data_IF_681903274402
#
_entry.id   IF_681903274402
#
_cell.length_a   1.000
_cell.length_b   1.000
_cell.length_c   1.000
_cell.angle_alpha   90.00
_cell.angle_beta   90.00
_cell.angle_gamma   90.00
#
_symmetry.space_group_name_H-M   'P 1'
#
loop_
_entity.id
_entity.type
_entity.pdbx_description
1 polymer ?
#
# COMPACT_ATOMS: atom_id res chain seq x y z
N UNK A 1 -2.43 12.92 12.19
CA UNK A 1 -2.38 14.73 11.72
C UNK A 1 -3.80 15.40 11.48
N UNK A 2 -4.88 15.07 11.27
CA UNK A 2 -6.55 15.80 11.24
C UNK A 2 -7.33 15.85 12.25
N UNK A 3 -6.43 15.10 13.75
CA UNK A 3 -6.94 15.68 14.83
C UNK A 3 -6.02 17.13 15.76
N UNK A 4 -5.10 17.55 15.06
CA UNK A 4 -4.65 18.50 15.27
C UNK A 4 -4.66 19.78 14.74
N UNK A 5 -5.72 20.50 15.32
CA UNK A 5 -6.15 22.01 14.73
C UNK A 5 -4.73 22.91 15.27
N UNK A 6 -3.96 23.64 14.02
CA UNK A 6 -3.05 24.70 14.82
C UNK A 6 -3.23 25.71 15.89
N UNK A 7 -4.94 25.96 15.49
CA UNK A 7 -5.49 27.00 16.37
C UNK A 7 -5.68 26.44 17.62
N UNK A 8 -5.58 25.33 17.91
CA UNK A 8 -5.19 24.96 19.48
C UNK A 8 -3.87 25.35 20.19
N UNK A 9 -2.58 26.07 19.64
CA UNK A 9 -1.92 26.49 19.73
C UNK A 9 -2.20 28.06 20.55
N UNK A 10 -3.22 28.52 20.05
CA UNK A 10 -3.21 30.14 20.65
C UNK A 10 -3.57 30.34 21.85
N UNK A 11 -2.67 31.07 22.70
CA UNK A 11 -2.20 31.23 24.13
C UNK A 11 -2.30 30.38 24.78
N UNK A 12 -1.19 29.09 24.38
CA UNK A 12 -0.79 28.04 25.14
C UNK A 12 0.44 28.64 25.79
N UNK A 13 1.03 28.31 26.74
CA UNK A 13 2.15 28.49 27.70
C UNK A 13 3.46 28.34 26.59
N UNK A 14 4.37 28.92 26.40
CA UNK A 14 5.94 29.02 26.14
C UNK A 14 6.35 27.84 27.22
N UNK A 15 6.79 26.81 26.99
CA UNK A 15 7.40 26.07 28.12
C UNK A 15 9.36 26.51 27.92
N UNK A 16 9.81 27.03 26.51
CA UNK A 16 10.88 27.49 26.41
C UNK A 16 11.46 28.17 25.01
N UNK A 17 11.75 29.28 24.85
CA UNK A 17 12.01 29.74 23.34
C UNK A 17 13.46 30.56 23.50
N UNK A 18 14.12 30.03 22.87
CA UNK A 18 15.42 31.37 22.49
C UNK A 18 15.51 31.65 20.59
N UNK A 19 16.65 32.31 20.23
CA UNK A 19 16.79 32.91 19.11
C UNK A 19 16.97 31.41 17.86
N UNK A 20 17.22 30.23 18.66
CA UNK A 20 17.03 28.72 17.78
C UNK A 20 15.98 28.00 18.24
N UNK A 21 15.27 27.90 19.06
CA UNK A 21 13.91 27.04 18.81
C UNK A 21 12.63 27.69 19.94
N UNK A 22 11.44 27.43 19.47
CA UNK A 22 10.08 27.80 20.37
C UNK A 22 9.57 26.38 20.99
N UNK A 23 8.96 25.90 22.07
CA UNK A 23 8.68 24.67 22.55
C UNK A 23 7.22 25.58 23.07
N UNK A 24 5.93 24.71 22.54
CA UNK A 24 4.56 25.32 23.36
C UNK A 24 3.95 23.86 23.96
N UNK A 25 3.22 24.19 25.18
CA UNK A 25 2.16 22.85 25.54
C UNK A 25 1.26 22.91 24.69
N UNK A 26 0.74 22.11 24.02
CA UNK A 26 -0.94 22.03 23.33
C UNK A 26 -1.20 21.38 24.29
N UNK A 27 -2.60 21.37 24.58
CA UNK A 27 -3.70 20.60 25.49
C UNK A 27 -4.32 19.10 24.39
N UNK A 28 -2.97 19.15 23.39
CA UNK A 28 -3.04 17.94 22.73
C UNK A 28 -1.72 16.92 22.64
N UNK A 29 -0.81 17.87 22.68
CA UNK A 29 0.81 17.83 22.72
C UNK A 29 1.78 18.89 22.40
N UNK A 30 2.63 18.61 22.48
CA UNK A 30 4.40 19.63 22.36
C UNK A 30 4.48 20.17 20.85
N UNK A 31 4.21 21.48 20.77
CA UNK A 31 5.30 21.81 19.27
C UNK A 31 6.29 22.36 19.49
N UNK A 32 7.49 21.63 18.78
CA UNK A 32 8.70 22.02 18.81
C UNK A 32 8.83 22.90 17.58
N UNK A 33 10.02 24.40 17.42
CA UNK A 33 9.80 24.82 16.38
C UNK A 33 11.67 25.27 16.37
N UNK A 34 12.37 24.38 15.34
CA UNK A 34 13.78 24.71 15.42
C UNK A 34 13.92 25.64 14.31
N UNK A 35 14.91 26.56 14.36
CA UNK A 35 15.35 27.36 13.24
C UNK A 35 16.45 28.38 13.47
N UNK A 36 16.68 29.64 12.88
CA UNK A 36 17.20 30.77 12.90
C UNK A 36 16.75 32.27 13.05
N UNK A 37 17.14 32.87 14.30
CA UNK A 37 16.95 34.23 14.38
C UNK A 37 15.79 34.44 14.82
N UNK A 38 14.61 33.47 15.36
CA UNK A 38 13.58 33.18 15.92
C UNK A 38 12.98 34.02 16.58
N UNK A 39 12.24 35.06 16.47
CA UNK A 39 11.54 36.23 16.97
C UNK A 39 10.07 36.12 17.68
N UNK A 40 9.07 36.24 18.45
CA UNK A 40 7.86 35.95 19.00
C UNK A 40 7.45 37.65 19.26
N UNK A 41 6.48 37.16 19.33
CA UNK A 41 5.29 37.86 20.29
C UNK A 41 4.82 37.74 21.51
N UNK A 42 4.22 39.01 22.10
CA UNK A 42 3.64 38.35 23.62
C UNK A 42 2.99 37.83 24.07
N UNK A 43 2.64 36.79 23.19
CA UNK A 43 1.40 35.59 23.11
C UNK A 43 2.26 34.13 22.86
N UNK A 44 3.71 34.34 21.95
CA UNK A 44 4.36 33.23 21.95
C UNK A 44 4.55 32.85 20.48
N UNK A 45 3.86 33.60 19.41
CA UNK A 45 3.69 33.49 18.05
C UNK A 45 4.59 33.70 17.28
N UNK A 46 5.30 33.28 16.39
CA UNK A 46 6.53 33.25 15.74
C UNK A 46 6.48 34.61 14.37
N UNK A 47 6.96 35.66 14.66
CA UNK A 47 7.14 37.19 13.88
C UNK A 47 8.19 37.41 12.81
N UNK A 48 9.20 36.51 13.08
CA UNK A 48 10.62 36.82 12.48
C UNK A 48 11.54 35.94 12.93
N UNK A 49 12.52 35.81 12.05
CA UNK A 49 13.43 34.65 11.46
C UNK A 49 13.04 33.18 10.76
N UNK A 50 13.88 32.43 11.03
CA UNK A 50 13.29 31.11 9.80
C UNK A 50 13.38 30.13 10.62
N UNK A 51 11.82 29.21 10.62
CA UNK A 51 11.69 27.99 10.47
C UNK A 51 12.56 26.93 9.89
N UNK A 52 13.27 25.97 10.03
CA UNK A 52 14.45 24.95 9.54
C UNK A 52 13.92 23.40 9.95
N UNK A 53 12.73 23.37 11.12
CA UNK A 53 12.14 22.28 11.60
C UNK A 53 11.57 22.02 12.30
N UNK A 54 10.42 21.39 12.35
CA UNK A 54 9.20 21.54 13.47
C UNK A 54 9.09 20.04 13.41
N UNK A 55 8.09 19.67 14.51
CA UNK A 55 7.73 18.27 15.45
C UNK A 55 7.20 18.56 16.02
N UNK A 56 5.86 18.12 16.36
CA UNK A 56 4.49 17.52 16.87
C UNK A 56 4.65 16.55 17.79
N UNK A 57 4.64 16.05 18.79
CA UNK A 57 4.36 15.44 19.78
C UNK A 57 2.72 15.32 20.24
N UNK A 58 2.18 14.54 20.06
CA UNK A 58 0.89 14.38 20.22
C UNK A 58 0.83 13.35 22.11
N UNK A 59 0.23 13.62 23.20
CA UNK A 59 -0.40 12.83 24.32
C UNK A 59 1.18 12.61 25.21
N UNK A 60 1.07 11.73 26.19
CA UNK A 60 2.03 11.45 27.33
C UNK A 60 2.54 10.23 27.18
N UNK A 61 3.97 10.58 26.52
CA UNK A 61 5.17 9.91 26.30
C UNK A 61 5.03 8.83 25.49
N UNK A 62 4.88 8.99 24.33
CA UNK A 62 5.60 8.14 23.39
C UNK A 62 5.37 8.78 21.82
N UNK A 63 6.21 9.59 21.42
CA UNK A 63 6.20 10.55 20.51
C UNK A 63 5.95 9.70 19.01
N UNK A 64 4.67 10.68 18.60
CA UNK A 64 5.00 10.99 17.35
C UNK A 64 5.94 12.18 17.18
N UNK A 65 6.83 11.85 16.23
CA UNK A 65 7.88 12.13 15.67
C UNK A 65 7.36 13.33 13.74
N UNK A 66 7.19 14.05 13.39
CA UNK A 66 7.15 14.42 12.74
C UNK A 66 8.84 15.40 12.77
N UNK A 67 9.69 14.67 11.84
CA UNK A 67 11.15 15.40 11.49
C UNK A 67 10.91 16.11 10.16
N UNK A 68 9.97 17.47 10.32
CA UNK A 68 9.88 18.46 9.04
C UNK A 68 10.86 18.96 8.67
N UNK A 69 11.51 18.34 7.28
CA UNK A 69 12.58 18.65 6.93
C UNK A 69 12.64 19.51 5.54
N UNK A 70 13.30 20.43 5.83
CA UNK A 70 13.43 21.23 4.50
C UNK A 70 12.78 22.90 3.90
N UNK A 71 12.01 23.04 5.01
CA UNK A 71 11.27 24.40 4.42
C UNK A 71 12.30 25.45 5.14
N UNK A 72 12.91 26.78 4.69
CA UNK A 72 12.91 28.00 5.16
C UNK A 72 11.77 28.52 5.43
N UNK A 73 11.18 28.23 6.39
CA UNK A 73 9.34 29.29 6.63
C UNK A 73 9.29 30.13 7.12
N UNK A 74 9.10 31.32 6.66
CA UNK A 74 9.59 32.83 7.75
C UNK A 74 8.63 32.55 9.02
N UNK A 75 8.75 33.06 9.90
CA UNK A 75 8.06 32.82 11.40
C UNK A 75 6.80 33.23 11.44
N UNK A 76 6.65 34.39 10.41
CA UNK A 76 5.39 35.12 10.29
C UNK A 76 4.37 34.73 9.42
N UNK A 77 4.91 33.89 8.14
CA UNK A 77 4.18 32.78 7.36
C UNK A 77 3.24 31.78 8.48
N UNK A 78 4.34 31.17 9.22
CA UNK A 78 3.72 30.08 10.54
C UNK A 78 2.62 30.82 11.10
N UNK A 79 2.86 31.86 11.65
CA UNK A 79 2.14 32.94 12.44
C UNK A 79 0.67 33.21 11.56
N UNK A 80 0.86 33.13 10.52
CA UNK A 80 -0.44 33.37 10.03
C UNK A 80 -0.89 32.11 9.56
N UNK A 81 -0.50 31.25 9.50
CA UNK A 81 -1.29 29.67 9.62
C UNK A 81 -1.67 29.22 11.09
N UNK A 82 -1.01 29.69 12.30
CA UNK A 82 -1.86 29.76 13.24
C UNK A 82 -3.08 30.49 13.49
N UNK A 83 -3.19 31.88 13.10
CA UNK A 83 -3.86 32.87 13.21
C UNK A 83 -5.46 32.41 12.24
N UNK A 84 -4.97 31.52 11.30
CA UNK A 84 -6.23 31.48 10.48
C UNK A 84 -6.80 29.90 10.51
N UNK A 85 -6.30 29.14 11.68
CA UNK A 85 -6.22 27.42 11.59
C UNK A 85 -6.25 26.67 10.05
N UNK A 86 -5.54 27.25 9.21
CA UNK A 86 -4.84 26.95 7.93
C UNK A 86 -4.16 25.52 8.18
N UNK A 87 -4.58 24.80 8.99
CA UNK A 87 -4.10 23.40 8.96
C UNK A 87 -2.92 22.66 7.58
N UNK A 88 -4.08 22.59 6.87
CA UNK A 88 -3.71 21.83 5.80
C UNK A 88 -3.00 22.49 5.24
N UNK A 89 -2.91 23.22 4.70
CA UNK A 89 -2.34 24.32 4.00
C UNK A 89 -0.69 24.63 4.40
N UNK A 90 -1.14 24.40 5.96
CA UNK A 90 0.51 24.25 6.79
C UNK A 90 1.13 23.43 6.59
N UNK A 91 0.65 22.41 6.93
CA UNK A 91 1.28 21.14 6.68
C UNK A 91 1.60 20.32 4.85
N UNK A 92 0.96 20.89 4.17
CA UNK A 92 1.02 20.62 2.63
C UNK A 92 2.09 21.52 1.83
N UNK A 93 2.67 22.63 2.63
CA UNK A 93 4.17 23.48 2.61
C UNK A 93 5.09 22.88 3.10
N UNK A 94 5.29 22.74 4.49
CA UNK A 94 5.88 22.00 5.56
C UNK A 94 6.39 21.14 5.62
N UNK A 95 5.63 19.70 4.74
CA UNK A 95 5.86 18.52 4.01
C UNK A 95 5.87 18.44 2.64
N UNK A 96 6.63 19.09 1.92
CA UNK A 96 6.72 18.92 0.55
C UNK A 96 8.15 18.91 -0.66
N UNK A 97 8.65 18.31 1.09
CA UNK A 97 9.81 17.91 0.49
C UNK A 97 10.36 16.50 1.41
N UNK A 98 11.28 15.70 0.88
CA UNK A 98 10.97 14.40 1.56
C UNK A 98 11.56 14.73 2.86
N UNK A 99 10.56 13.73 3.34
CA UNK A 99 9.82 13.73 5.46
C UNK A 99 10.15 11.79 6.02
N UNK A 100 10.53 11.93 6.97
CA UNK A 100 9.89 11.09 7.91
C UNK A 100 8.71 11.13 9.31
N UNK A 101 8.47 10.62 8.67
CA UNK A 101 6.77 10.55 9.37
C UNK A 101 6.33 8.76 10.27
N UNK A 102 6.81 9.09 11.56
CA UNK A 102 6.47 7.90 13.23
C UNK A 102 5.04 8.34 13.44
N UNK A 103 3.96 7.37 12.92
CA UNK A 103 2.86 7.09 14.03
C UNK A 103 3.11 7.21 15.59
N UNK A 104 1.94 6.61 16.33
CA UNK A 104 2.20 6.34 17.51
C UNK A 104 1.47 4.89 17.87
N UNK A 105 1.20 4.63 19.63
CA UNK A 105 0.44 3.12 19.65
C UNK A 105 -0.84 2.63 19.22
N UNK A 106 -1.36 4.20 18.69
CA UNK A 106 -3.10 3.94 18.52
C UNK A 106 -3.41 4.65 17.17
N UNK A 107 -4.56 3.98 16.34
CA UNK A 107 -4.93 4.43 15.04
C UNK A 107 -4.26 6.10 14.57
N UNK A 108 -3.54 6.25 13.65
CA UNK A 108 -3.56 7.46 13.35
C UNK A 108 -3.59 7.81 11.89
N UNK A 109 -3.35 8.59 11.46
CA UNK A 109 -4.07 9.64 10.23
C UNK A 109 -3.04 10.68 9.57
N UNK A 110 -1.97 9.56 9.05
CA UNK A 110 -0.57 10.03 7.99
C UNK A 110 -0.89 10.21 6.96
N UNK A 111 -0.18 11.54 6.53
CA UNK A 111 -0.03 12.45 4.96
C UNK A 111 1.46 12.61 4.80
N UNK A 112 2.47 12.19 3.63
CA UNK A 112 3.53 12.61 3.40
C UNK A 112 3.56 13.69 2.69
N UNK A 113 2.39 13.71 1.57
CA UNK A 113 2.19 15.37 0.61
C UNK A 113 2.86 15.19 -0.32
N UNK A 114 3.95 16.22 -0.70
CA UNK A 114 5.17 15.92 -1.58
C UNK A 114 6.06 15.83 -1.36
N UNK A 115 7.42 14.75 -2.07
CA UNK A 115 8.29 14.12 -1.63
C UNK A 115 8.79 12.68 -1.54
N UNK A 116 9.69 12.32 -1.59
CA UNK A 116 9.64 10.62 -1.42
C UNK A 116 10.01 10.60 -0.02
N UNK A 117 8.87 10.33 0.77
CA UNK A 117 9.25 10.37 1.96
C UNK A 117 8.86 8.56 2.84
N UNK A 118 9.03 8.75 3.88
CA UNK A 118 9.87 7.30 4.77
C UNK A 118 8.18 7.55 5.97
N UNK A 119 6.63 6.71 5.42
CA UNK A 119 6.03 6.81 6.73
C UNK A 119 5.68 5.69 7.46
N UNK A 120 5.75 5.50 8.69
CA UNK A 120 5.56 5.15 9.69
C UNK A 120 4.18 4.84 10.48
N UNK A 121 3.39 3.65 10.53
CA UNK A 121 1.77 3.70 10.84
C UNK A 121 2.51 3.40 12.56
N UNK A 122 3.33 2.40 13.15
CA UNK A 122 3.86 2.10 14.03
C UNK A 122 2.70 0.81 14.56
N UNK A 123 1.50 1.37 15.61
CA UNK A 123 0.66 0.78 16.54
C UNK A 123 -0.54 0.92 16.01
N UNK A 124 -1.63 0.62 16.22
CA UNK A 124 -3.08 0.48 15.74
C UNK A 124 -3.39 0.72 14.53
N UNK A 125 -4.70 0.74 14.05
CA UNK A 125 -5.58 0.82 13.18
C UNK A 125 -5.36 2.10 11.84
N UNK A 126 -3.86 2.50 11.36
CA UNK A 126 -3.88 3.46 10.53
C UNK A 126 -4.35 3.69 9.54
N UNK A 127 -4.29 5.04 9.07
CA UNK A 127 -4.73 5.20 7.29
C UNK A 127 -3.74 6.54 6.92
N UNK A 128 -2.58 6.07 6.22
CA UNK A 128 -1.72 6.44 5.84
C UNK A 128 -1.98 6.74 4.19
N UNK A 129 -1.40 7.53 4.14
CA UNK A 129 -1.45 8.45 2.44
C UNK A 129 0.17 8.75 2.07
N UNK A 130 1.25 8.27 1.10
CA UNK A 130 2.23 9.00 1.01
C UNK A 130 2.07 9.88 0.02
N UNK A 131 1.56 10.41 -1.41
CA UNK A 131 1.15 11.75 -1.79
C UNK A 131 1.92 11.75 -3.05
N UNK A 132 2.81 12.56 -3.41
CA UNK A 132 3.37 12.64 -4.49
C UNK A 132 4.88 12.39 -4.09
N UNK A 133 5.72 11.10 -5.50
CA UNK A 133 6.96 11.12 -4.47
C UNK A 133 6.87 9.52 -4.63
N UNK A 134 8.22 8.86 -4.50
CA UNK A 134 8.26 7.67 -4.23
C UNK A 134 8.85 6.99 -3.02
N UNK A 135 7.30 7.28 -1.85
CA UNK A 135 7.29 6.67 -0.62
C UNK A 135 7.59 5.20 -0.38
N UNK A 136 8.36 5.61 1.06
CA UNK A 136 8.45 3.97 2.05
C UNK A 136 7.30 3.98 2.31
N UNK A 137 6.06 2.91 2.73
CA UNK A 137 5.17 3.14 3.74
C UNK A 137 5.42 1.81 4.09
N UNK A 138 4.98 1.31 5.64
CA UNK A 138 4.74 0.61 6.88
C UNK A 138 3.77 0.63 7.42
N UNK A 139 2.72 -0.53 7.43
CA UNK A 139 1.81 -0.38 8.93
C UNK A 139 2.08 -0.80 10.09
N UNK A 140 3.20 -1.22 9.68
CA UNK A 140 3.96 -1.69 11.13
C UNK A 140 5.40 -1.08 11.71
N UNK A 141 5.28 -1.35 12.89
CA UNK A 141 6.86 -0.72 13.65
C UNK A 141 7.87 -1.61 14.12
N UNK A 142 8.86 -1.68 13.68
CA UNK A 142 10.03 -2.59 14.66
C UNK A 142 9.85 -2.59 15.91
N UNK A 143 9.45 -1.95 16.99
CA UNK A 143 9.40 -1.50 17.98
C UNK A 143 7.98 -2.67 18.58
N UNK A 144 8.37 -3.91 19.25
CA UNK A 144 7.34 -4.80 20.51
C UNK A 144 6.69 -3.76 21.27
N UNK A 145 6.92 -2.45 21.69
CA UNK A 145 6.64 -1.64 22.63
C UNK A 145 6.29 -0.72 22.39
N UNK A 146 5.59 0.03 21.56
CA UNK A 146 4.71 1.14 20.78
C UNK A 146 3.32 0.34 20.38
N UNK A 147 2.35 -0.22 21.21
CA UNK A 147 1.16 -0.52 20.80
C UNK A 147 0.87 -1.97 19.71
N UNK A 148 -0.43 -2.64 19.83
CA UNK A 148 -0.78 -3.50 19.19
C UNK A 148 -0.24 -3.37 17.35
N UNK A 149 -0.48 -4.73 16.67
CA UNK A 149 -0.38 -4.42 15.22
C UNK A 149 -2.05 -3.76 15.04
N UNK A 150 -2.10 -3.26 14.35
CA UNK A 150 -3.52 -2.98 13.76
C UNK A 150 -3.83 -3.32 12.51
N UNK A 151 -4.93 -3.09 11.99
CA UNK A 151 -5.63 -2.98 10.56
C UNK A 151 -5.64 -2.06 9.64
N UNK A 152 -4.58 -1.92 8.60
CA UNK A 152 -4.41 -0.08 8.12
C UNK A 152 -4.83 -0.19 6.89
N UNK A 153 -4.68 0.78 6.39
CA UNK A 153 -5.67 1.83 5.38
C UNK A 153 -4.29 2.42 4.48
N UNK A 154 -3.29 1.42 3.44
CA UNK A 154 -2.13 2.47 3.06
C UNK A 154 -2.32 2.67 1.51
N UNK A 155 -2.21 3.57 1.12
CA UNK A 155 -1.84 4.36 -0.14
C UNK A 155 -0.51 4.94 -0.34
N UNK A 156 -0.40 4.29 -1.62
CA UNK A 156 1.11 5.15 -2.18
C UNK A 156 0.73 6.70 -2.70
N UNK A 157 -0.54 6.42 -3.79
CA UNK A 157 -1.05 7.68 -4.57
C UNK A 157 -0.28 7.99 -6.01
N UNK A 158 0.84 8.59 -5.77
CA UNK A 158 1.74 9.10 -7.01
C UNK A 158 3.17 8.75 -7.18
N UNK A 159 3.33 7.92 -7.51
CA UNK A 159 5.26 7.53 -7.66
C UNK A 159 5.38 6.20 -7.54
N UNK A 160 6.83 5.77 -7.64
CA UNK A 160 7.15 4.44 -7.49
C UNK A 160 7.31 3.75 -5.89
N UNK A 161 6.03 3.57 -5.57
CA UNK A 161 6.08 3.60 -4.12
C UNK A 161 6.66 1.85 -3.24
N UNK A 162 7.32 1.84 -2.33
CA UNK A 162 7.50 0.72 -1.59
C UNK A 162 6.74 0.40 -0.15
N UNK A 163 5.16 -0.29 -0.18
CA UNK A 163 4.13 -0.47 1.20
C UNK A 163 4.09 -1.61 1.68
N UNK A 164 4.31 -1.65 2.77
CA UNK A 164 4.43 -3.15 3.67
C UNK A 164 3.23 -2.91 4.65
N UNK A 165 2.56 -4.04 4.72
CA UNK A 165 1.46 -4.28 5.37
C UNK A 165 2.15 -4.67 7.04
N UNK A 166 0.83 -5.34 8.01
CA UNK A 166 1.45 -5.66 9.32
C UNK A 166 1.37 -7.05 9.46
N UNK A 167 0.39 -7.49 10.64
CA UNK A 167 0.16 -8.68 11.00
C UNK A 167 -1.17 -9.50 11.28
N UNK A 168 -2.23 -7.82 10.82
CA UNK A 168 -3.72 -8.27 10.60
C UNK A 168 -3.94 -7.94 9.34
N UNK A 169 -5.60 -7.81 8.94
CA UNK A 169 -5.83 -7.44 7.74
C UNK A 169 -5.37 -5.82 7.46
N UNK A 170 -4.77 -5.73 6.32
CA UNK A 170 -4.47 -4.44 5.73
C UNK A 170 -5.09 -4.28 4.32
N UNK A 171 -5.53 -3.21 3.93
CA UNK A 171 -6.32 -2.45 2.77
C UNK A 171 -4.98 -1.73 2.15
N UNK A 172 -3.95 -2.07 1.49
CA UNK A 172 -3.00 -1.80 0.46
C UNK A 172 -3.56 -1.07 -0.91
N UNK A 173 -2.76 -0.05 -1.49
CA UNK A 173 -3.21 0.46 -2.80
C UNK A 173 -1.90 1.17 -3.17
N UNK A 174 -0.88 0.95 -4.51
CA UNK A 174 -0.23 1.43 -5.13
C UNK A 174 -0.70 2.91 -5.60
N UNK A 175 -1.68 2.39 -6.25
CA UNK A 175 -2.49 3.73 -7.36
C UNK A 175 -1.39 4.20 -8.48
N UNK A 176 -0.77 4.25 -8.30
CA UNK A 176 -0.11 5.27 -9.88
C UNK A 176 1.47 5.20 -9.85
N UNK A 177 2.18 4.13 -10.28
CA UNK A 177 3.70 3.85 -10.32
C UNK A 177 3.81 2.48 -10.31
N UNK A 178 5.53 2.39 -10.94
CA UNK A 178 5.66 1.09 -10.50
C UNK A 178 5.72 0.64 -9.27
N UNK A 179 4.92 0.14 -8.49
CA UNK A 179 5.09 0.27 -7.16
C UNK A 179 5.42 -1.81 -6.63
N UNK A 180 6.24 -1.51 -5.44
CA UNK A 180 5.92 -2.73 -4.50
C UNK A 180 5.60 -3.07 -3.06
N UNK A 181 4.31 -3.34 -3.50
CA UNK A 181 3.18 -3.92 -2.17
C UNK A 181 3.39 -5.38 -1.56
N UNK A 182 3.39 -5.18 -0.18
CA UNK A 182 3.00 -6.57 0.58
C UNK A 182 2.72 -6.35 1.80
N UNK A 183 1.67 -7.65 1.80
CA UNK A 183 0.12 -7.53 2.93
C UNK A 183 1.06 -7.59 4.39
N UNK A 184 2.13 -8.84 4.23
CA UNK A 184 2.74 -9.35 5.44
C UNK A 184 1.94 -10.92 6.16
N UNK A 185 1.23 -9.82 7.03
CA UNK A 185 0.39 -11.60 7.54
C UNK A 185 -1.09 -10.96 7.82
N UNK A 186 -2.14 -11.90 8.22
CA UNK A 186 -3.16 -11.70 8.23
C UNK A 186 -4.23 -11.92 6.43
N UNK A 187 -5.49 -12.01 6.39
CA UNK A 187 -5.88 -11.70 5.17
C UNK A 187 -6.09 -10.26 4.47
N UNK A 188 -5.10 -10.08 3.88
CA UNK A 188 -4.92 -8.95 3.29
C UNK A 188 -5.49 -8.43 1.37
N UNK A 189 -6.11 -7.07 1.42
CA UNK A 189 -6.31 -6.90 -0.23
C UNK A 189 -5.08 -5.92 -0.52
N UNK A 190 -4.24 -6.74 -1.07
CA UNK A 190 -2.78 -5.78 -2.08
C UNK A 190 -3.58 -5.72 -3.50
N UNK A 191 -3.47 -3.99 -3.84
CA UNK A 191 -4.15 -4.00 -5.03
C UNK A 191 -2.48 -2.90 -5.46
N UNK A 192 -1.96 -2.78 -7.07
CA UNK A 192 -0.80 -2.50 -7.36
C UNK A 192 -1.75 -0.96 -8.09
N UNK A 193 -2.06 -1.34 -8.86
CA UNK A 193 -2.90 0.25 -9.58
C UNK A 193 -3.06 0.59 -11.13
N UNK A 194 -1.57 1.50 -11.70
CA UNK A 194 -1.46 1.91 -13.11
C UNK A 194 0.18 1.16 -12.70
N UNK A 195 0.86 0.89 -13.94
CA UNK A 195 2.18 0.53 -14.35
C UNK A 195 2.60 -0.27 -13.68
N UNK A 196 3.55 -1.14 -14.15
CA UNK A 196 4.12 -2.35 -13.63
C UNK A 196 3.92 -2.84 -12.30
N UNK A 197 3.52 -3.63 -11.34
CA UNK A 197 3.57 -3.55 -9.77
C UNK A 197 4.43 -4.71 -9.65
N UNK A 198 4.78 -4.84 -8.62
CA UNK A 198 5.39 -5.95 -7.37
C UNK A 198 4.39 -6.40 -6.30
N UNK A 199 3.55 -7.37 -6.24
CA UNK A 199 3.05 -7.59 -5.50
C UNK A 199 2.59 -8.75 -4.92
N UNK A 200 2.70 -9.13 -3.42
CA UNK A 200 2.35 -10.10 -2.09
C UNK A 200 1.64 -10.19 -1.52
N UNK A 201 0.42 -10.93 -1.53
CA UNK A 201 -0.33 -11.40 -0.08
C UNK A 201 0.38 -11.60 0.72
N UNK A 202 1.46 -12.58 0.79
CA UNK A 202 2.48 -13.04 1.94
C UNK A 202 1.87 -14.00 2.97
N UNK A 203 1.41 -13.75 3.81
CA UNK A 203 0.54 -14.75 4.64
C UNK A 203 -1.15 -14.81 4.97
N UNK A 204 -2.08 -15.60 4.57
CA UNK A 204 -3.11 -15.59 4.97
C UNK A 204 -3.94 -16.04 3.73
N UNK A 205 -5.06 -15.99 4.04
CA UNK A 205 -6.31 -15.55 2.39
C UNK A 205 -6.52 -14.50 2.18
N UNK A 206 -5.69 -14.20 1.26
CA UNK A 206 -5.51 -13.01 0.35
C UNK A 206 -6.47 -11.92 -1.03
N UNK A 207 -6.44 -11.16 -1.11
CA UNK A 207 -6.66 -10.75 -2.33
C UNK A 207 -5.58 -9.69 -2.77
N UNK A 208 -4.84 -10.38 -4.10
CA UNK A 208 -4.25 -9.54 -4.82
C UNK A 208 -4.40 -9.43 -6.36
N UNK A 209 -4.76 -7.85 -6.56
CA UNK A 209 -4.85 -7.54 -7.76
C UNK A 209 -3.81 -6.09 -8.78
N UNK A 210 -2.81 -6.96 -9.39
CA UNK A 210 -2.31 -5.77 -10.34
C UNK A 210 -2.82 -5.12 -10.90
N UNK A 211 -4.31 -4.78 -11.40
CA UNK A 211 -4.91 -4.21 -12.48
C UNK A 211 -4.63 -3.92 -13.93
N UNK A 212 -3.86 -2.67 -13.62
CA UNK A 212 -3.17 -2.12 -15.33
C UNK A 212 -1.80 -2.31 -15.15
N UNK A 213 -0.97 -3.02 -16.05
CA UNK A 213 -0.04 -3.07 -16.01
C UNK A 213 0.57 -4.61 -16.25
N UNK A 214 1.79 -4.76 -16.94
CA UNK A 214 2.49 -5.71 -17.14
C UNK A 214 3.25 -5.95 -15.25
N UNK A 215 2.24 -7.24 -15.18
CA UNK A 215 2.66 -6.69 -13.15
C UNK A 215 2.99 -8.32 -12.91
N UNK A 216 3.48 -8.31 -11.45
CA UNK A 216 3.87 -9.60 -11.29
C UNK A 216 3.21 -9.57 -9.68
N UNK A 217 2.18 -10.71 -9.72
CA UNK A 217 1.29 -11.29 -8.72
C UNK A 217 1.32 -12.33 -7.78
N UNK A 218 1.99 -12.51 -6.73
CA UNK A 218 1.95 -13.62 -5.61
C UNK A 218 1.26 -13.37 -4.76
N UNK A 219 0.17 -14.60 -4.31
CA UNK A 219 -0.18 -14.85 -3.60
C UNK A 219 0.12 -15.20 -1.76
N UNK A 220 1.18 -16.06 -2.32
CA UNK A 220 1.79 -16.48 -0.94
C UNK A 220 1.07 -17.71 -0.18
N UNK A 221 1.27 -17.63 1.28
CA UNK A 221 1.08 -19.02 1.79
C UNK A 221 -0.57 -18.30 2.02
N UNK A 222 -1.33 -19.11 2.28
CA UNK A 222 -3.09 -19.64 2.40
C UNK A 222 -3.92 -19.62 1.32
N UNK A 223 -5.09 -19.29 1.28
CA UNK A 223 -6.14 -19.65 0.21
C UNK A 223 -6.46 -18.59 -0.53
N UNK A 224 -5.70 -17.59 -1.27
CA UNK A 224 -5.88 -16.57 -2.11
C UNK A 224 -6.96 -16.77 -3.18
N UNK A 225 -6.84 -14.85 -3.25
CA UNK A 225 -7.53 -14.84 -4.95
C UNK A 225 -6.11 -13.71 -5.53
N UNK A 226 -6.15 -14.30 -6.67
CA UNK A 226 -5.08 -13.86 -7.27
C UNK A 226 -5.06 -13.58 -8.58
N UNK A 227 -4.84 -12.11 -9.19
CA UNK A 227 -5.07 -11.81 -10.28
C UNK A 227 -4.13 -10.70 -10.63
N UNK A 228 -3.76 -11.12 -12.13
CA UNK A 228 -3.15 -10.09 -12.88
C UNK A 228 -3.76 -8.88 -13.35
N UNK A 229 -4.55 -9.08 -14.49
CA UNK A 229 -5.39 -7.05 -14.66
C UNK A 229 -5.49 -7.10 -15.93
N UNK A 230 -4.79 -6.23 -16.34
CA UNK A 230 -4.50 -6.08 -18.08
C UNK A 230 -3.32 -6.00 -18.28
N UNK A 231 -2.83 -6.07 -19.89
CA UNK A 231 -1.44 -6.58 -20.16
C UNK A 231 -0.55 -7.84 -19.64
N UNK A 232 0.38 -7.93 -19.75
CA UNK A 232 0.60 -9.86 -20.05
C UNK A 232 1.71 -9.81 -18.31
N UNK A 233 0.96 -10.09 -17.48
CA UNK A 233 1.08 -10.72 -15.96
C UNK A 233 1.90 -12.01 -15.86
N UNK A 234 2.42 -11.99 -14.67
CA UNK A 234 2.96 -13.20 -14.06
C UNK A 234 2.00 -13.48 -12.48
N UNK A 235 1.18 -14.33 -12.57
CA UNK A 235 0.40 -14.40 -11.27
C UNK A 235 0.50 -16.05 -10.77
N UNK A 236 0.61 -15.71 -9.49
CA UNK A 236 1.25 -17.08 -8.87
C UNK A 236 0.02 -17.05 -7.62
N UNK A 237 -0.28 -18.37 -7.39
CA UNK A 237 -1.39 -18.23 -5.99
C UNK A 237 -0.44 -18.58 -4.73
N UNK A 238 0.31 -19.62 -4.98
CA UNK A 238 0.81 -19.83 -3.68
C UNK A 238 0.88 -21.61 -3.41
N UNK A 239 0.77 -21.50 -1.70
CA UNK A 239 0.73 -22.51 -1.21
C UNK A 239 -0.43 -22.34 0.23
N UNK A 240 -1.91 -23.21 -0.91
CA UNK A 240 -3.02 -23.64 -0.19
C UNK A 240 -3.83 -23.81 -1.35
N UNK A 241 -5.15 -23.73 -1.20
CA UNK A 241 -6.06 -23.93 -2.70
C UNK A 241 -6.60 -22.69 -2.99
N UNK A 242 -5.94 -21.81 -4.30
CA UNK A 242 -6.34 -20.40 -4.86
C UNK A 242 -6.98 -20.84 -5.74
N UNK A 243 -7.93 -19.06 -5.79
CA UNK A 243 -7.96 -19.01 -7.62
C UNK A 243 -6.99 -18.21 -8.33
N UNK A 244 -6.79 -18.21 -9.41
CA UNK A 244 -5.68 -17.65 -10.02
C UNK A 244 -6.15 -17.09 -11.38
N UNK A 245 -6.02 -16.01 -11.79
CA UNK A 245 -6.52 -15.31 -12.90
C UNK A 245 -5.36 -14.55 -13.74
N UNK A 246 -5.01 -14.94 -14.86
CA UNK A 246 -4.57 -13.27 -15.54
C UNK A 246 -5.27 -12.28 -16.27
N UNK A 247 -6.42 -12.61 -16.06
CA UNK A 247 -7.30 -11.37 -16.81
C UNK A 247 -7.71 -11.31 -18.04
N UNK A 248 -6.81 -9.95 -18.71
CA UNK A 248 -6.73 -9.62 -20.11
C UNK A 248 -5.39 -9.83 -20.27
N UNK A 249 -4.51 -10.69 -21.06
CA UNK A 249 -3.25 -10.10 -21.51
C UNK A 249 -2.75 -11.35 -22.31
N UNK A 250 -1.47 -11.94 -22.11
CA UNK A 250 -1.05 -12.60 -22.60
C UNK A 250 0.09 -13.52 -21.22
N UNK A 251 -0.73 -14.03 -20.22
CA UNK A 251 -0.02 -14.15 -19.26
C UNK A 251 0.61 -15.73 -18.77
N UNK A 252 1.31 -15.42 -17.70
CA UNK A 252 1.50 -16.43 -17.25
C UNK A 252 1.30 -17.01 -15.85
N UNK A 253 1.29 -18.21 -15.31
CA UNK A 253 0.00 -18.66 -14.27
C UNK A 253 1.01 -19.97 -13.97
N UNK A 254 0.78 -19.43 -12.12
CA UNK A 254 1.54 -21.40 -11.45
C UNK A 254 0.58 -20.82 -10.17
N UNK A 255 -0.63 -22.29 -10.30
CA UNK A 255 -0.96 -22.48 -9.09
C UNK A 255 -0.80 -22.64 -7.67
N UNK A 256 1.14 -23.35 -7.95
CA UNK A 256 1.63 -23.84 -6.46
C UNK A 256 1.06 -25.08 -5.92
N UNK A 257 1.04 -25.01 -4.75
CA UNK A 257 0.72 -26.11 -3.51
C UNK A 257 -0.64 -26.44 -3.19
N UNK A 258 -1.38 -26.89 -3.98
CA UNK A 258 -3.18 -27.51 -3.47
C UNK A 258 -4.07 -27.85 -4.50
N UNK A 259 -5.38 -27.01 -4.32
CA UNK A 259 -6.57 -27.61 -5.50
C UNK A 259 -6.38 -26.22 -5.73
N UNK A 260 -6.61 -26.12 -6.94
CA UNK A 260 -6.29 -24.81 -7.32
C UNK A 260 -7.21 -24.29 -8.50
N UNK A 261 -7.66 -23.32 -8.28
CA UNK A 261 -8.62 -23.01 -9.76
C UNK A 261 -8.21 -21.81 -10.58
N UNK A 262 -7.70 -22.22 -12.07
CA UNK A 262 -7.59 -20.90 -13.15
C UNK A 262 -8.91 -20.56 -13.15
N UNK A 263 -8.95 -19.49 -13.18
CA UNK A 263 -9.99 -18.80 -14.22
C UNK A 263 -9.24 -18.49 -15.45
N UNK A 264 -10.34 -18.81 -16.97
CA UNK A 264 -10.15 -17.93 -18.24
C UNK A 264 -11.38 -17.48 -18.65
N UNK A 265 -11.33 -16.86 -19.46
CA UNK A 265 -12.47 -16.68 -20.44
C UNK A 265 -12.53 -16.13 -22.20
N UNK A 266 -13.82 -16.09 -22.51
CA UNK A 266 -13.61 -16.04 -24.52
C UNK A 266 -12.65 -14.84 -24.71
N UNK A 267 -12.38 -13.89 -24.35
CA UNK A 267 -11.21 -12.70 -24.97
C UNK A 267 -10.54 -12.72 -23.23
N UNK A 268 -9.70 -13.81 -23.07
CA UNK A 268 -8.97 -13.18 -21.89
C UNK A 268 -7.20 -13.20 -22.55
N UNK A 269 -6.64 -13.84 -23.70
CA UNK A 269 -5.56 -13.56 -24.47
C UNK A 269 -5.26 -15.09 -24.35
N UNK A 270 -3.78 -15.27 -24.91
CA UNK A 270 -2.89 -16.50 -24.61
C UNK A 270 -2.83 -16.63 -23.23
N UNK A 271 -3.30 -17.32 -22.56
CA UNK A 271 -2.76 -17.59 -21.02
C UNK A 271 -1.73 -19.59 -20.89
N UNK A 272 -0.78 -19.02 -19.88
CA UNK A 272 0.07 -20.08 -20.05
C UNK A 272 -0.04 -20.49 -18.44
N UNK A 273 -0.49 -21.66 -17.96
CA UNK A 273 -0.31 -22.27 -16.32
C UNK A 273 0.68 -23.21 -16.53
N UNK A 274 1.65 -23.17 -15.89
CA UNK A 274 2.93 -24.06 -16.26
C UNK A 274 3.35 -24.79 -15.04
N UNK A 275 2.48 -25.27 -13.91
CA UNK A 275 2.28 -26.50 -12.72
C UNK A 275 1.09 -27.11 -12.68
N UNK A 276 0.33 -27.10 -13.68
CA UNK A 276 -1.44 -27.60 -13.17
C UNK A 276 -1.22 -28.97 -12.88
N UNK A 277 -1.31 -29.51 -11.63
CA UNK A 277 -1.68 -30.90 -11.25
C UNK A 277 -2.71 -31.53 -10.69
N UNK A 278 -3.67 -32.15 -11.80
CA UNK A 278 -4.82 -32.73 -11.51
C UNK A 278 -5.06 -33.51 -10.31
N UNK A 279 -3.97 -34.11 -9.87
CA UNK A 279 -3.89 -35.02 -8.75
C UNK A 279 -3.62 -33.95 -7.18
N UNK A 280 -3.48 -33.21 -7.24
CA UNK A 280 -3.58 -32.39 -5.82
C UNK A 280 -4.97 -31.50 -5.95
N UNK A 281 -5.59 -31.03 -7.34
CA UNK A 281 -6.86 -30.93 -7.13
C UNK A 281 -7.57 -29.89 -8.35
N UNK A 282 -6.43 -29.41 -8.96
CA UNK A 282 -6.45 -28.69 -9.65
C UNK A 282 -7.49 -28.27 -11.26
N UNK A 283 -7.89 -27.62 -11.33
CA UNK A 283 -9.31 -27.33 -12.48
C UNK A 283 -9.46 -25.78 -13.15
N UNK A 284 -9.93 -26.02 -14.21
CA UNK A 284 -9.91 -24.37 -14.93
C UNK A 284 -11.28 -24.27 -14.63
N UNK A 285 -11.62 -22.99 -14.28
CA UNK A 285 -12.62 -22.18 -14.34
C UNK A 285 -13.60 -21.73 -15.36
N UNK A 286 -14.29 -21.76 -16.49
CA UNK A 286 -14.77 -20.83 -17.90
C UNK A 286 -16.05 -20.12 -17.28
N UNK A 287 -16.22 -19.04 -17.54
CA UNK A 287 -16.98 -18.48 -17.41
C UNK A 287 -18.48 -18.86 -18.07
N UNK A 288 -20.18 -18.90 -17.65
CA UNK A 288 -20.83 -19.19 -17.75
C UNK A 288 -21.03 -19.28 -19.33
N UNK A 289 -21.40 -19.85 -20.08
CA UNK A 289 -21.71 -19.91 -21.31
C UNK A 289 -20.68 -19.73 -22.92
N UNK A 290 -19.29 -20.01 -21.94
CA UNK A 290 -18.15 -20.24 -22.92
C UNK A 290 -18.24 -21.28 -23.77
N UNK A 291 -18.02 -21.12 -24.88
CA UNK A 291 -18.19 -22.38 -26.04
C UNK A 291 -16.69 -22.51 -26.71
N UNK A 292 -15.99 -23.80 -25.56
CA UNK A 292 -14.32 -24.50 -26.07
C UNK A 292 -14.33 -25.59 -26.68
N UNK A 293 -13.08 -25.95 -27.09
CA UNK A 293 -12.55 -27.22 -27.26
C UNK A 293 -10.72 -27.42 -26.75
N UNK A 294 -10.73 -29.02 -26.32
CA UNK A 294 -9.64 -28.77 -25.88
C UNK A 294 -8.98 -29.81 -26.74
N UNK A 295 -7.92 -29.60 -26.61
CA UNK A 295 -6.95 -30.79 -27.20
C UNK A 295 -5.39 -30.71 -27.26
N UNK A 296 -4.71 -32.01 -27.27
CA UNK A 296 -3.49 -32.38 -27.46
C UNK A 296 -2.76 -31.31 -28.11
N UNK A 297 -1.42 -30.50 -28.33
CA UNK A 297 -0.55 -29.80 -28.91
C UNK A 297 0.57 -30.27 -28.27
N UNK A 298 1.12 -31.23 -29.21
CA UNK A 298 2.88 -31.57 -28.54
C UNK A 298 2.66 -31.89 -27.27
N UNK A 299 3.21 -31.51 -26.46
CA UNK A 299 3.40 -32.10 -24.81
C UNK A 299 2.33 -31.48 -24.20
N UNK A 300 1.78 -30.33 -24.59
CA UNK A 300 0.95 -29.36 -23.66
C UNK A 300 -0.65 -29.67 -24.36
N UNK A 301 -1.74 -29.57 -23.26
CA UNK A 301 -2.84 -29.39 -23.70
C UNK A 301 -3.68 -27.85 -23.59
N UNK A 302 -3.94 -27.60 -24.64
CA UNK A 302 -4.61 -26.34 -25.25
C UNK A 302 -6.28 -26.50 -25.29
N UNK A 303 -6.83 -25.37 -24.26
CA UNK A 303 -8.11 -24.72 -24.13
C UNK A 303 -8.47 -23.66 -25.46
N UNK A 304 -9.22 -23.71 -26.86
CA UNK A 304 -9.27 -23.15 -27.22
C UNK A 304 -10.72 -22.49 -27.27
N UNK A 305 -11.30 -21.41 -26.85
CA UNK A 305 -11.96 -20.28 -26.49
C UNK A 305 -13.05 -19.74 -27.43
N UNK A 306 -14.36 -19.73 -28.26
CA UNK A 306 -14.77 -18.73 -28.68
C UNK A 306 -14.91 -17.46 -28.09
N UNK A 307 -13.77 -16.37 -28.80
CA UNK A 307 -13.61 -15.27 -28.59
C UNK A 307 -12.29 -14.25 -28.76
N UNK A 308 -11.73 -15.51 -28.70
CA UNK A 308 -9.52 -15.61 -29.20
C UNK A 308 -9.32 -15.81 -28.53
N UNK A 309 -9.57 -15.91 -26.94
CA UNK A 309 -8.96 -16.45 -25.67
C UNK A 309 -8.09 -18.26 -26.02
N UNK A 310 -7.34 -18.67 -24.95
CA UNK A 310 -6.61 -19.36 -25.32
C UNK A 310 -5.99 -19.77 -23.66
N UNK A 311 -5.90 -20.69 -23.53
CA UNK A 311 -5.44 -21.22 -22.28
C UNK A 311 -4.69 -22.71 -22.59
N UNK A 312 -3.38 -22.57 -21.99
CA UNK A 312 -2.53 -23.43 -22.31
C UNK A 312 -1.81 -24.41 -20.98
N UNK A 313 -2.65 -25.71 -20.48
CA UNK A 313 -1.70 -26.40 -19.86
C UNK A 313 -0.21 -26.98 -19.94
N UNK A 314 0.68 -26.28 -20.19
CA UNK A 314 2.00 -26.48 -19.79
C UNK A 314 2.74 -28.07 -19.63
N UNK A 315 3.00 -29.16 -20.58
CA UNK A 315 4.04 -30.63 -20.04
C UNK A 315 2.28 -31.11 -19.85
N UNK A 316 1.68 -30.79 -19.99
CA UNK A 316 -0.16 -31.63 -19.29
C UNK A 316 -0.61 -32.78 -20.40
N UNK A 317 -0.51 -34.10 -20.06
CA UNK A 317 -1.14 -34.96 -21.12
C UNK A 317 -3.34 -35.00 -20.91
N UNK A 318 -3.55 -34.42 -22.08
CA UNK A 318 -5.13 -34.14 -22.23
C UNK A 318 -6.14 -35.87 -21.70
N UNK A 319 -5.29 -36.50 -21.91
CA UNK A 319 -5.98 -37.74 -22.01
C UNK A 319 -5.39 -38.82 -20.38
N UNK A 320 -4.72 -37.41 -19.48
CA UNK A 320 -4.71 -37.72 -18.12
C UNK A 320 -5.62 -37.04 -17.15
N UNK A 321 -6.41 -36.28 -17.64
CA UNK A 321 -6.95 -35.49 -17.12
C UNK A 321 -8.63 -35.83 -16.85
N UNK A 322 -8.59 -35.64 -15.71
CA UNK A 322 -10.12 -36.05 -14.65
C UNK A 322 -11.32 -35.65 -15.83
N UNK A 323 -12.42 -36.64 -15.11
CA UNK A 323 -13.59 -35.82 -15.55
C UNK A 323 -13.72 -34.71 -14.28
N UNK A 324 -14.30 -33.37 -15.51
CA UNK A 324 -14.79 -31.93 -14.89
C UNK A 324 -13.59 -31.34 -14.04
N UNK A 325 -12.21 -31.52 -14.79
CA UNK A 325 -11.36 -30.78 -14.53
C UNK A 325 -11.59 -29.50 -15.38
N UNK A 326 -12.28 -29.31 -16.23
CA UNK A 326 -12.61 -27.96 -16.59
C UNK A 326 -14.52 -27.69 -15.67
N UNK A 327 -14.84 -26.76 -15.54
CA UNK A 327 -16.42 -26.65 -15.35
C UNK A 327 -16.80 -24.90 -15.67
N UNK A 328 -18.00 -24.91 -15.49
CA UNK A 328 -18.50 -23.54 -14.72
C UNK A 328 -19.21 -23.04 -16.29
N UNK A 329 -18.53 -23.26 -17.63
CA UNK A 329 -18.95 -23.02 -19.04
C UNK A 329 -20.63 -23.76 -19.67
#
# INVERSE_FOLDING_TARGET
>A
MDAVHLSALNGQPVLGSSPLYLMIDGPGGDLYLGGQDLQFDGRGHPIGGTIGHVQISIGSFTAQIYTLTDPLISASQFGQWVAADATQLAFSTILSGPDDIDGGPDADLLRGYDGDDVIRGLGGDNTVFGGQGNDTISGYGFAVTLGAPGANYLRGEEGDDRIVGGSLFDDINGNQGADTCSGGGGDDWVVGGKDNDSLSGDAGGDLVYGNLGADTCDGGDGNDIVRGGQDNDVVMGGAGDDFVSGDKGDDTMTGGAGADIFHTFGDAGLDRVTDFHASEGDRVQLDPGTVYTAAQVGADTVIDMTGGGQMVLVGVTLSSLPSGWIFGA
#
